data_IF_456154429770
#
_entry.id   IF_456154429770
#
_cell.length_a   1.000
_cell.length_b   1.000
_cell.length_c   1.000
_cell.angle_alpha   90.00
_cell.angle_beta   90.00
_cell.angle_gamma   90.00
#
_symmetry.space_group_name_H-M   'P 1'
#
loop_
_entity.id
_entity.type
_entity.pdbx_description
1 polymer ?
#
# COMPACT_ATOMS: atom_id res chain seq x y z
N UNK A 1 4.74 30.83 5.60
CA UNK A 1 4.01 29.37 6.03
C UNK A 1 4.40 29.38 7.88
N UNK A 2 3.57 28.43 8.86
CA UNK A 2 4.05 28.30 10.13
C UNK A 2 4.10 26.52 10.02
N UNK A 3 4.46 26.08 10.96
CA UNK A 3 4.43 24.82 11.79
C UNK A 3 2.99 24.68 12.67
N UNK A 4 2.53 23.09 13.26
CA UNK A 4 1.60 22.95 13.85
C UNK A 4 2.26 22.82 15.06
N UNK A 5 3.33 21.90 15.31
CA UNK A 5 4.05 21.48 16.52
C UNK A 5 5.37 21.92 16.79
N UNK A 6 5.32 22.62 17.98
CA UNK A 6 6.55 22.88 18.24
C UNK A 6 7.48 22.32 19.13
N UNK A 7 8.01 21.88 17.99
CA UNK A 7 9.10 20.57 18.24
C UNK A 7 10.20 20.88 18.36
N UNK A 8 11.39 21.46 19.62
CA UNK A 8 12.97 21.07 19.12
C UNK A 8 13.36 19.60 19.07
N UNK A 9 14.76 19.77 18.32
CA UNK A 9 15.05 18.53 18.43
C UNK A 9 15.18 17.70 19.49
N UNK A 10 15.86 18.31 21.10
CA UNK A 10 15.74 17.67 22.12
C UNK A 10 14.48 16.71 22.69
N UNK A 11 13.26 17.78 22.19
CA UNK A 11 12.43 17.16 22.54
C UNK A 11 11.63 16.20 21.91
N UNK A 12 11.55 15.86 20.91
CA UNK A 12 11.54 15.23 19.66
C UNK A 12 12.75 13.80 20.08
N UNK A 13 13.37 13.30 20.32
CA UNK A 13 14.29 12.70 21.23
C UNK A 13 13.53 12.32 22.18
N UNK A 14 13.84 13.09 23.05
CA UNK A 14 12.76 12.93 24.53
C UNK A 14 11.34 12.21 24.11
N UNK A 15 10.45 12.38 23.32
CA UNK A 15 9.07 11.93 23.08
C UNK A 15 9.41 10.65 22.25
N UNK A 16 10.26 10.37 21.21
CA UNK A 16 10.15 9.66 20.54
C UNK A 16 10.94 8.22 21.42
N UNK A 17 11.58 8.59 22.00
CA UNK A 17 12.73 7.31 22.92
C UNK A 17 11.57 7.01 24.16
N UNK A 18 10.65 8.03 24.93
CA UNK A 18 9.81 7.32 25.60
C UNK A 18 8.80 6.05 25.04
N UNK A 19 8.60 6.56 23.84
CA UNK A 19 7.96 5.17 22.93
C UNK A 19 8.28 4.32 22.97
N UNK A 20 10.11 4.24 22.41
CA UNK A 20 10.35 2.92 21.86
C UNK A 20 10.87 1.88 22.92
N UNK A 21 10.83 2.72 24.17
CA UNK A 21 11.46 1.98 25.83
C UNK A 21 9.97 0.96 25.88
N UNK A 22 8.62 1.85 25.70
CA UNK A 22 7.47 0.47 25.71
C UNK A 22 7.09 -0.07 24.92
N UNK A 23 7.64 -0.20 22.93
CA UNK A 23 7.46 -0.98 22.12
C UNK A 23 8.53 -2.25 22.66
N UNK A 24 10.04 -1.78 22.78
CA UNK A 24 10.61 -2.94 23.34
C UNK A 24 10.72 -3.20 24.54
N UNK A 25 10.36 -2.86 25.24
CA UNK A 25 10.17 -3.58 26.50
C UNK A 25 8.89 -4.77 26.32
N UNK A 26 7.92 -4.24 25.46
CA UNK A 26 6.77 -5.37 24.95
C UNK A 26 7.27 -6.22 24.56
N UNK A 27 7.96 -6.05 23.39
CA UNK A 27 8.67 -7.31 22.03
C UNK A 27 9.59 -8.24 23.01
N UNK A 28 10.65 -7.07 23.38
CA UNK A 28 11.82 -8.14 24.33
C UNK A 28 11.66 -8.96 25.35
N UNK A 29 10.72 -8.68 26.32
CA UNK A 29 9.93 -9.33 27.12
C UNK A 29 8.92 -9.87 27.07
N UNK A 30 8.17 -8.76 27.82
CA UNK A 30 6.29 -9.63 27.80
C UNK A 30 6.15 -10.51 26.50
N UNK A 31 6.32 -10.62 24.88
CA UNK A 31 6.14 -10.76 23.87
C UNK A 31 6.94 -12.35 23.93
N UNK A 32 8.38 -11.86 24.20
CA UNK A 32 9.23 -13.55 23.67
C UNK A 32 9.18 -14.58 25.22
N UNK A 33 8.31 -13.95 26.04
CA UNK A 33 8.12 -14.91 26.84
C UNK A 33 7.15 -15.42 27.15
N UNK A 34 5.98 -14.59 26.03
CA UNK A 34 4.83 -15.38 26.08
C UNK A 34 4.63 -16.15 24.88
N UNK A 35 6.19 -16.85 24.38
CA UNK A 35 5.82 -17.36 22.92
C UNK A 35 5.11 -16.71 21.78
N UNK A 36 4.52 -15.92 21.84
CA UNK A 36 3.71 -15.49 21.02
C UNK A 36 4.05 -15.08 19.67
N UNK A 37 5.33 -14.53 19.15
CA UNK A 37 5.80 -15.12 17.56
C UNK A 37 5.56 -16.10 17.15
N UNK A 38 5.41 -17.64 17.67
CA UNK A 38 4.80 -18.40 16.90
C UNK A 38 3.17 -19.08 17.42
N UNK A 39 2.59 -18.04 17.41
CA UNK A 39 1.13 -18.25 17.77
C UNK A 39 0.45 -17.46 16.86
N UNK A 40 1.01 -17.22 15.98
CA UNK A 40 0.12 -16.08 14.74
C UNK A 40 -0.47 -17.04 13.96
N UNK A 41 -1.41 -17.53 13.18
CA UNK A 41 -2.08 -17.73 11.90
C UNK A 41 -1.24 -17.95 11.11
N UNK A 42 -1.01 -19.13 10.17
CA UNK A 42 -0.01 -18.94 9.56
C UNK A 42 0.38 -17.79 7.97
N UNK A 43 -1.38 -17.86 7.67
CA UNK A 43 -1.67 -16.79 6.49
C UNK A 43 -0.96 -15.58 7.07
N UNK A 44 -1.30 -15.19 8.04
CA UNK A 44 -0.49 -14.14 8.55
C UNK A 44 0.25 -13.23 8.76
N UNK A 45 0.93 -14.41 9.44
CA UNK A 45 2.61 -14.26 9.46
C UNK A 45 3.07 -14.47 8.00
N UNK A 46 2.70 -14.87 7.10
CA UNK A 46 2.93 -15.02 5.36
C UNK A 46 2.48 -13.88 5.28
N UNK A 47 1.62 -13.17 5.10
CA UNK A 47 1.22 -11.87 4.93
C UNK A 47 1.88 -10.49 5.36
N UNK A 48 2.55 -10.67 7.20
CA UNK A 48 3.35 -9.93 7.18
C UNK A 48 4.86 -9.96 6.69
N UNK A 49 4.91 -10.93 6.32
CA UNK A 49 6.20 -10.91 5.14
C UNK A 49 6.24 -9.61 4.17
N UNK A 50 5.35 -9.90 3.32
CA UNK A 50 4.58 -8.76 2.39
C UNK A 50 4.59 -7.04 3.02
N UNK A 51 3.67 -6.70 4.06
CA UNK A 51 2.82 -5.74 4.63
C UNK A 51 4.17 -4.74 4.93
N UNK A 52 5.13 -5.75 6.22
CA UNK A 52 6.03 -4.67 6.74
C UNK A 52 7.28 -4.56 6.04
N UNK A 53 7.44 -5.65 5.12
CA UNK A 53 8.69 -5.10 4.19
C UNK A 53 8.74 -4.65 2.67
N UNK A 54 7.51 -4.28 2.30
CA UNK A 54 6.76 -3.42 1.50
C UNK A 54 6.53 -2.06 2.13
N UNK A 55 5.68 -1.66 3.28
CA UNK A 55 5.69 -0.45 4.06
C UNK A 55 6.92 0.46 4.36
N UNK A 56 7.95 -0.97 5.04
CA UNK A 56 9.64 -0.05 5.08
C UNK A 56 10.36 0.64 3.80
N UNK A 57 9.94 0.26 2.27
CA UNK A 57 10.06 1.03 1.27
C UNK A 57 9.30 2.32 1.61
N UNK A 58 8.31 2.43 1.52
CA UNK A 58 7.29 3.68 1.96
C UNK A 58 7.99 4.49 2.91
N UNK A 59 8.46 4.18 4.20
CA UNK A 59 9.04 4.94 5.01
C UNK A 59 10.26 5.40 4.88
N UNK A 60 11.51 4.41 4.20
CA UNK A 60 12.57 4.70 4.18
C UNK A 60 12.67 5.96 2.40
N UNK A 61 11.37 5.78 1.82
CA UNK A 61 11.71 6.59 0.52
C UNK A 61 10.85 7.90 1.16
N UNK A 62 10.26 7.95 2.18
CA UNK A 62 9.53 9.42 3.08
C UNK A 62 10.64 9.65 3.57
N UNK A 63 11.60 9.52 3.87
CA UNK A 63 13.13 10.44 4.09
C UNK A 63 13.40 10.87 3.50
N UNK A 64 13.52 10.66 2.01
CA UNK A 64 14.51 11.14 1.08
C UNK A 64 12.96 12.29 0.73
N UNK A 65 12.15 12.25 0.71
CA UNK A 65 10.92 12.79 -0.04
C UNK A 65 10.56 14.14 1.65
N UNK A 66 10.72 13.97 2.53
CA UNK A 66 10.76 15.12 3.48
C UNK A 66 12.06 15.70 3.51
N UNK A 67 13.11 15.10 3.54
CA UNK A 67 14.48 16.04 2.96
C UNK A 67 13.93 16.51 1.54
N UNK A 68 13.82 16.50 0.57
CA UNK A 68 13.60 17.19 -0.41
C UNK A 68 12.36 18.51 0.08
N UNK A 69 11.37 17.85 0.54
CA UNK A 69 10.39 19.51 1.06
C UNK A 69 10.84 20.47 2.57
N UNK A 70 12.19 19.62 2.89
CA UNK A 70 12.40 20.52 3.71
C UNK A 70 13.54 21.53 2.76
N UNK A 71 14.06 20.88 1.84
CA UNK A 71 14.69 21.88 1.13
C UNK A 71 14.00 22.88 0.18
N UNK A 72 12.79 22.46 0.03
CA UNK A 72 11.76 23.13 -0.49
C UNK A 72 11.02 24.82 0.07
N UNK A 73 11.27 24.32 1.05
CA UNK A 73 10.86 25.35 1.95
C UNK A 73 11.47 26.21 2.29
N UNK A 74 10.96 27.53 2.23
CA UNK A 74 11.97 28.45 2.59
C UNK A 74 11.97 28.98 4.33
N UNK A 75 10.57 28.46 5.04
CA UNK A 75 10.21 29.08 6.45
C UNK A 75 11.00 28.03 7.09
N UNK A 76 11.71 28.75 8.40
CA UNK A 76 12.30 27.73 9.68
C UNK A 76 11.00 26.76 9.99
N UNK A 77 10.03 27.19 10.18
CA UNK A 77 9.25 26.06 10.97
C UNK A 77 8.23 25.25 10.06
N UNK A 78 8.48 25.30 8.73
CA UNK A 78 7.72 24.57 7.74
C UNK A 78 9.48 23.27 7.44
N UNK A 79 10.64 24.23 7.49
CA UNK A 79 11.48 23.18 7.03
C UNK A 79 11.47 22.15 8.32
N UNK A 80 11.44 22.85 9.54
CA UNK A 80 11.21 22.31 10.86
C UNK A 80 10.15 20.77 11.33
N UNK A 81 9.31 21.52 10.72
CA UNK A 81 8.00 20.31 10.22
C UNK A 81 8.60 19.30 9.28
N UNK A 82 9.09 19.53 8.32
CA UNK A 82 9.57 18.64 7.11
C UNK A 82 11.04 17.52 7.89
N UNK A 83 11.62 18.40 9.09
CA UNK A 83 12.85 17.88 9.26
C UNK A 83 12.30 17.03 10.59
N UNK A 84 11.10 16.87 10.91
CA UNK A 84 10.73 16.25 12.13
C UNK A 84 9.66 14.62 11.57
N UNK A 85 9.59 15.10 10.25
CA UNK A 85 9.20 13.73 9.07
C UNK A 85 10.36 13.11 8.83
N UNK A 86 11.66 13.86 8.47
CA UNK A 86 12.34 12.94 8.08
C UNK A 86 12.65 11.84 8.92
N UNK A 87 12.91 12.17 10.24
CA UNK A 87 13.76 11.73 11.68
C UNK A 87 12.48 10.59 12.29
N UNK A 88 11.08 10.65 12.04
CA UNK A 88 10.03 9.36 12.36
C UNK A 88 10.26 8.84 11.29
N UNK A 89 10.48 9.18 9.84
CA UNK A 89 10.38 7.95 8.36
C UNK A 89 11.77 7.15 8.79
N UNK A 90 12.76 7.65 9.43
CA UNK A 90 14.06 6.59 9.89
C UNK A 90 13.25 5.42 10.67
N UNK A 91 12.13 5.87 11.88
CA UNK A 91 12.78 5.18 13.06
C UNK A 91 10.88 4.32 12.55
N UNK A 92 10.47 4.73 11.46
CA UNK A 92 9.36 3.87 10.94
C UNK A 92 10.28 2.71 10.09
N UNK A 93 10.87 3.14 9.49
CA UNK A 93 11.76 2.14 8.51
C UNK A 93 12.61 0.70 9.58
N UNK A 94 13.35 1.76 10.37
CA UNK A 94 13.88 0.41 11.77
C UNK A 94 12.80 -0.15 12.12
N UNK A 95 11.46 0.43 12.41
CA UNK A 95 10.09 -0.18 13.42
C UNK A 95 9.66 -1.74 12.29
N UNK A 96 9.61 -1.12 10.84
CA UNK A 96 8.78 -2.63 10.17
C UNK A 96 10.32 -3.23 10.29
N UNK A 97 11.31 -3.10 9.77
CA UNK A 97 12.78 -3.86 9.97
C UNK A 97 12.80 -4.29 11.13
N UNK A 98 11.85 -3.98 12.36
CA UNK A 98 12.38 -5.11 13.65
C UNK A 98 11.27 -6.17 13.89
N UNK A 99 9.99 -5.61 13.31
CA UNK A 99 8.97 -6.84 12.71
C UNK A 99 9.40 -7.90 12.05
N UNK A 100 10.20 -7.85 11.30
CA UNK A 100 10.37 -8.92 10.58
C UNK A 100 11.39 -9.58 11.08
N UNK A 101 12.48 -8.67 11.66
CA UNK A 101 13.69 -9.22 12.13
C UNK A 101 12.65 -10.26 13.71
N UNK A 102 12.00 -9.78 14.33
CA UNK A 102 11.61 -10.76 15.12
C UNK A 102 10.72 -11.67 15.22
N UNK A 103 10.00 -11.41 13.43
CA UNK A 103 9.03 -12.56 13.16
C UNK A 103 10.35 -13.48 13.11
N UNK A 104 11.55 -13.21 12.30
CA UNK A 104 12.62 -14.02 11.36
C UNK A 104 13.38 -15.00 12.85
N UNK A 105 13.11 -14.41 13.85
CA UNK A 105 13.69 -14.86 14.89
C UNK A 105 12.75 -16.02 16.02
N UNK A 106 11.76 -16.06 16.08
CA UNK A 106 10.44 -16.28 16.65
C UNK A 106 9.28 -17.21 15.94
N UNK A 107 9.14 -17.09 14.86
CA UNK A 107 8.07 -17.32 13.81
C UNK A 107 8.63 -18.55 13.44
N UNK A 108 7.97 -19.88 12.78
CA UNK A 108 8.26 -21.23 12.54
C UNK A 108 8.59 -21.25 10.92
N UNK A 109 8.34 -19.86 10.33
CA UNK A 109 9.07 -19.97 8.88
C UNK A 109 9.78 -18.45 8.75
N UNK A 110 10.97 -18.51 9.01
CA UNK A 110 11.78 -17.38 8.95
C UNK A 110 12.40 -16.87 7.63
N UNK A 111 12.06 -17.53 6.20
CA UNK A 111 12.45 -17.41 5.21
C UNK A 111 11.52 -16.57 4.75
N UNK A 112 11.67 -15.50 4.01
CA UNK A 112 11.13 -14.50 3.55
C UNK A 112 11.12 -13.15 4.45
N UNK A 113 11.02 -13.40 5.61
CA UNK A 113 10.99 -12.48 6.85
C UNK A 113 12.59 -12.09 6.93
N UNK A 114 13.51 -13.57 6.90
CA UNK A 114 14.56 -12.55 7.01
C UNK A 114 15.74 -11.86 5.60
N UNK A 115 15.10 -12.07 4.68
CA UNK A 115 15.61 -11.56 3.73
C UNK A 115 14.74 -10.56 2.00
N UNK A 116 13.28 -10.68 2.51
CA UNK A 116 12.56 -9.93 1.65
C UNK A 116 13.47 -8.65 1.02
N UNK A 117 14.39 -8.06 1.59
CA UNK A 117 15.08 -6.59 0.96
C UNK A 117 16.04 -7.49 -0.60
N UNK A 118 15.74 -8.70 -0.48
CA UNK A 118 16.13 -8.85 -1.96
C UNK A 118 15.04 -9.98 -2.65
N UNK A 119 14.71 -10.77 -2.23
CA UNK A 119 14.13 -11.96 -1.93
C UNK A 119 12.50 -11.03 -3.32
N UNK A 120 12.04 -9.91 -2.65
CA UNK A 120 10.57 -9.02 -3.30
C UNK A 120 10.96 -8.53 -4.88
N UNK A 121 12.64 -8.78 -5.20
CA UNK A 121 12.83 -8.21 -6.87
C UNK A 121 12.60 -9.22 -8.02
N UNK A 122 12.17 -10.37 -7.53
CA UNK A 122 11.74 -11.39 -7.93
C UNK A 122 10.11 -11.11 -8.70
N UNK A 123 9.16 -10.61 -7.55
CA UNK A 123 8.23 -10.62 -7.77
C UNK A 123 7.39 -9.43 -8.72
N UNK A 124 6.13 -9.28 -9.16
CA UNK A 124 5.58 -8.38 -10.16
C UNK A 124 4.89 -7.51 -9.02
N UNK A 125 4.14 -7.93 -7.96
CA UNK A 125 3.89 -6.67 -6.72
C UNK A 125 4.51 -6.09 -6.40
N UNK A 126 5.28 -5.82 -6.23
CA UNK A 126 7.13 -5.68 -5.80
C UNK A 126 7.10 -3.94 -6.55
N UNK A 127 6.93 -3.91 -8.33
CA UNK A 127 6.87 -2.99 -9.21
C UNK A 127 6.12 -1.53 -8.40
N UNK A 128 4.72 -2.65 -8.35
CA UNK A 128 4.27 -1.45 -7.82
C UNK A 128 3.99 -0.87 -6.96
N UNK A 129 4.31 -1.52 -5.95
CA UNK A 129 4.91 -1.25 -4.44
C UNK A 129 5.91 0.01 -4.84
N UNK A 130 7.04 -0.29 -5.64
CA UNK A 130 7.54 0.91 -5.75
C UNK A 130 6.83 2.03 -6.75
N UNK A 131 6.36 1.84 -7.02
CA UNK A 131 5.77 2.92 -8.00
C UNK A 131 5.12 4.18 -7.07
N UNK A 132 4.42 3.62 -6.21
CA UNK A 132 3.47 4.20 -5.25
C UNK A 132 4.09 5.07 -3.59
N UNK A 133 5.09 4.32 -3.21
CA UNK A 133 5.51 4.44 -2.10
C UNK A 133 7.08 4.00 -2.06
N UNK A 134 7.71 4.26 -3.40
CA UNK A 134 8.91 4.71 -3.78
C UNK A 134 9.36 6.16 -4.67
N UNK A 135 9.47 5.41 -5.79
CA UNK A 135 9.70 6.20 -7.15
C UNK A 135 8.69 7.69 -6.90
N UNK A 136 6.87 7.26 -6.49
CA UNK A 136 6.11 8.66 -6.41
C UNK A 136 6.42 9.34 -5.59
N UNK A 137 7.32 9.30 -4.45
CA UNK A 137 7.56 10.02 -3.50
C UNK A 137 8.59 11.21 -3.55
N UNK A 138 9.51 10.77 -4.41
CA UNK A 138 10.79 11.52 -4.84
C UNK A 138 10.90 11.76 -6.04
N UNK A 139 10.22 11.43 -6.82
CA UNK A 139 10.17 11.99 -8.71
C UNK A 139 9.68 12.38 -9.32
N UNK A 140 9.59 13.81 -8.99
CA UNK A 140 8.58 14.59 -9.48
C UNK A 140 8.81 16.24 -9.24
N UNK A 141 7.81 16.21 -9.65
CA UNK A 141 7.64 18.51 -8.88
C UNK A 141 7.49 18.03 -7.23
N UNK A 142 8.23 18.40 -6.11
CA UNK A 142 8.51 18.76 -4.55
C UNK A 142 6.56 18.83 -4.42
N UNK A 143 5.93 19.37 -5.06
CA UNK A 143 4.46 19.51 -4.55
C UNK A 143 4.02 18.18 -4.79
N UNK A 144 3.93 17.58 -6.34
CA UNK A 144 3.29 16.29 -6.76
C UNK A 144 3.97 15.32 -5.78
N UNK A 145 5.18 15.46 -5.11
CA UNK A 145 5.55 14.55 -3.97
C UNK A 145 4.77 14.49 -2.67
N UNK A 146 4.78 15.71 -2.33
CA UNK A 146 4.01 16.10 -1.31
C UNK A 146 2.44 15.77 -1.51
N UNK A 147 1.62 15.82 -2.19
CA UNK A 147 0.51 15.22 -2.09
C UNK A 147 0.29 13.72 -2.39
N UNK A 148 1.27 13.13 -3.43
CA UNK A 148 1.71 11.32 -3.26
C UNK A 148 1.48 10.88 -1.85
N UNK A 149 3.05 11.92 -0.87
CA UNK A 149 3.31 11.18 0.51
C UNK A 149 2.15 11.28 1.19
N UNK A 150 1.95 12.82 1.54
CA UNK A 150 1.52 13.55 2.97
C UNK A 150 0.07 13.77 2.63
N UNK A 151 -0.96 13.85 1.46
CA UNK A 151 -1.68 14.44 1.05
C UNK A 151 -2.56 13.49 0.77
N UNK A 152 -2.38 12.11 0.26
CA UNK A 152 -2.61 11.23 -0.03
C UNK A 152 -2.54 9.98 0.45
N UNK A 153 -1.08 9.63 0.14
CA UNK A 153 -0.69 8.65 0.70
C UNK A 153 -0.54 7.77 1.98
N UNK A 154 -0.48 8.89 3.42
CA UNK A 154 -0.43 9.17 4.58
C UNK A 154 -2.14 9.12 4.42
N UNK A 155 -2.54 10.34 4.78
CA UNK A 155 -4.03 11.10 4.86
C UNK A 155 -4.73 9.88 4.46
N UNK A 156 -4.94 9.42 3.27
CA UNK A 156 -5.95 8.50 2.69
C UNK A 156 -5.36 6.83 2.99
N UNK A 157 -4.27 6.52 3.20
CA UNK A 157 -4.08 4.82 3.11
C UNK A 157 -3.41 4.58 4.38
N UNK A 158 -1.95 5.30 4.75
CA UNK A 158 -1.34 5.14 5.46
C UNK A 158 -1.43 4.93 7.41
N UNK A 159 -2.30 6.33 7.42
CA UNK A 159 -2.64 6.65 8.75
C UNK A 159 -4.07 5.57 8.94
N UNK A 160 -4.96 5.32 8.46
CA UNK A 160 -5.93 4.32 8.53
C UNK A 160 -5.24 2.69 8.66
N UNK A 161 -4.42 2.60 7.59
CA UNK A 161 -4.01 1.12 7.16
C UNK A 161 -3.18 0.96 8.71
N UNK A 162 -2.13 1.83 9.19
CA UNK A 162 -1.64 1.09 10.28
C UNK A 162 -2.28 0.85 11.41
N UNK A 163 -3.07 1.31 11.67
CA UNK A 163 -4.22 1.00 12.72
C UNK A 163 -5.07 -0.38 12.26
N UNK A 164 -5.71 -0.46 11.32
CA UNK A 164 -5.89 -1.36 10.85
C UNK A 164 -5.54 -2.99 10.67
N UNK A 165 -3.81 -3.34 9.66
CA UNK A 165 -3.18 -4.05 10.09
C UNK A 165 -3.35 -4.16 11.52
N UNK A 166 -3.09 -3.51 12.94
CA UNK A 166 -3.18 -4.11 13.85
C UNK A 166 -4.08 -4.84 14.44
N UNK A 167 -5.74 -4.40 13.69
CA UNK A 167 -6.89 -4.98 13.84
C UNK A 167 -6.84 -6.95 13.38
N UNK A 168 -6.32 -6.86 11.65
CA UNK A 168 -6.49 -7.70 11.21
C UNK A 168 -5.15 -8.96 11.84
N UNK A 169 -4.62 -8.14 12.55
CA UNK A 169 -3.29 -8.73 13.44
C UNK A 169 -3.69 -9.60 14.72
N UNK A 170 -3.75 -8.59 15.71
CA UNK A 170 -4.61 -9.25 16.70
C UNK A 170 -5.58 -10.15 16.35
N UNK A 171 -6.53 -10.26 15.20
CA UNK A 171 -7.84 -11.03 15.35
C UNK A 171 -7.13 -12.36 14.61
N UNK A 172 -5.78 -12.46 14.25
CA UNK A 172 -5.29 -14.03 13.70
C UNK A 172 -4.05 -13.92 14.89
N UNK A 173 -3.77 -13.59 15.45
CA UNK A 173 -3.49 -14.13 16.96
C UNK A 173 -1.88 -13.50 17.29
N UNK A 174 -0.84 -12.27 16.28
CA UNK A 174 -0.62 -11.24 15.85
C UNK A 174 -0.27 -10.38 16.82
N UNK A 175 0.24 -10.02 17.94
CA UNK A 175 0.65 -9.55 18.75
C UNK A 175 2.19 -8.34 18.88
N UNK A 176 2.67 -8.64 17.89
CA UNK A 176 4.06 -8.09 17.51
C UNK A 176 3.46 -6.76 16.59
N UNK A 177 3.02 -6.97 15.81
CA UNK A 177 2.53 -5.88 14.48
C UNK A 177 1.47 -4.56 15.58
N UNK A 178 0.35 -5.35 16.12
CA UNK A 178 -0.18 -4.42 17.13
C UNK A 178 1.13 -2.99 18.06
N UNK A 179 1.86 -3.82 18.31
CA UNK A 179 2.91 -3.50 19.49
C UNK A 179 3.99 -1.94 18.37
N UNK A 180 3.98 -2.36 17.58
CA UNK A 180 5.06 -1.68 17.01
C UNK A 180 4.43 -0.43 16.00
N UNK A 181 2.82 -0.77 15.26
CA UNK A 181 2.29 0.30 14.33
C UNK A 181 1.51 1.12 15.17
N UNK A 182 1.00 0.84 16.39
CA UNK A 182 0.40 1.77 16.97
C UNK A 182 1.46 2.69 17.78
N UNK A 183 2.71 2.49 17.70
CA UNK A 183 3.49 3.33 18.28
C UNK A 183 3.79 4.08 16.85
N UNK A 184 4.08 3.53 15.92
CA UNK A 184 4.28 4.00 14.22
C UNK A 184 3.29 5.18 14.55
N UNK A 185 1.60 4.90 14.56
CA UNK A 185 0.54 5.55 14.24
C UNK A 185 0.36 7.12 15.38
N UNK A 186 1.01 6.75 16.11
CA UNK A 186 1.12 8.43 16.72
C UNK A 186 1.99 9.31 16.19
N UNK A 187 3.12 8.95 15.39
CA UNK A 187 3.61 10.00 14.49
C UNK A 187 2.91 10.44 13.30
N UNK A 188 2.24 9.80 12.81
CA UNK A 188 1.49 10.23 11.14
C UNK A 188 0.55 11.71 11.57
N UNK A 189 -0.12 11.93 12.83
CA UNK A 189 -0.60 13.48 12.81
C UNK A 189 0.32 14.85 12.20
N UNK A 190 1.07 14.62 12.85
CA UNK A 190 2.47 15.54 12.15
C UNK A 190 2.57 15.61 10.79
N UNK A 191 2.66 14.43 10.02
CA UNK A 191 2.98 14.23 8.48
C UNK A 191 1.95 14.37 7.91
N UNK A 192 0.79 14.10 8.11
CA UNK A 192 -0.75 14.92 7.17
C UNK A 192 -0.52 16.13 7.99
N UNK A 193 -0.24 16.84 9.06
CA UNK A 193 -0.04 18.59 9.09
C UNK A 193 0.72 19.45 8.17
N UNK A 194 1.93 18.16 7.90
CA UNK A 194 2.87 18.59 7.49
C UNK A 194 2.57 18.97 5.87
N UNK A 195 1.46 17.80 5.08
CA UNK A 195 0.71 17.77 3.98
C UNK A 195 0.01 19.05 3.81
N UNK A 196 -0.74 19.64 4.97
CA UNK A 196 -1.90 20.60 5.25
C UNK A 196 -1.07 21.70 5.01
N UNK A 197 0.34 21.94 5.63
CA UNK A 197 0.58 23.04 5.34
C UNK A 197 1.91 23.10 3.93
N UNK A 198 1.69 22.42 3.70
CA UNK A 198 2.32 22.47 1.98
C UNK A 198 1.56 22.84 0.96
N UNK A 199 0.25 22.59 1.41
CA UNK A 199 -0.86 23.39 0.72
C UNK A 199 -1.26 24.98 0.93
N UNK A 200 -1.09 25.22 2.20
CA UNK A 200 -1.09 26.62 3.12
C UNK A 200 0.11 27.43 2.31
N UNK A 201 1.21 26.50 2.45
CA UNK A 201 2.31 27.67 1.64
C UNK A 201 2.62 28.34 0.53
N UNK A 202 1.79 27.64 -0.68
CA UNK A 202 1.45 27.54 -2.13
C UNK A 202 -0.18 28.20 -1.66
N UNK A 203 -0.78 28.59 -1.33
CA UNK A 203 -1.74 28.81 -1.64
C UNK A 203 -2.61 30.15 -2.54
N UNK A 204 -1.21 31.11 -1.75
CA UNK A 204 -1.46 32.71 -2.44
C UNK A 204 -0.27 32.59 -3.43
N UNK A 205 -0.07 31.32 -4.13
CA UNK A 205 1.05 31.61 -5.78
C UNK A 205 0.06 31.00 -6.92
N UNK A 206 -0.64 32.19 -7.48
CA UNK A 206 -1.06 31.69 -8.82
C UNK A 206 -0.59 30.55 -9.47
N UNK A 207 0.30 29.89 -9.58
CA UNK A 207 0.63 28.81 -9.86
C UNK A 207 -0.51 27.49 -8.89
N UNK A 208 -0.59 27.89 -7.86
CA UNK A 208 -1.92 26.44 -6.86
C UNK A 208 -2.70 26.49 -7.66
N UNK A 209 -3.67 27.52 -7.89
CA UNK A 209 -5.34 27.44 -8.64
C UNK A 209 -4.56 26.87 -10.17
N UNK A 210 -3.47 26.50 -10.91
CA UNK A 210 -3.37 26.66 -12.12
C UNK A 210 -3.09 24.88 -11.96
N UNK A 211 -2.30 24.30 -10.85
CA UNK A 211 -1.21 23.17 -11.20
C UNK A 211 -2.07 21.86 -10.11
N UNK A 212 -2.35 22.61 -8.84
CA UNK A 212 -2.55 21.69 -7.52
C UNK A 212 -3.55 20.52 -7.72
N UNK A 213 -4.92 20.92 -8.13
CA UNK A 213 -5.72 19.79 -8.94
C UNK A 213 -5.48 18.93 -9.62
N UNK A 214 -4.32 19.27 -10.39
CA UNK A 214 -4.12 18.08 -11.76
C UNK A 214 -3.06 17.54 -10.83
N UNK A 215 -2.19 17.97 -10.17
CA UNK A 215 -1.29 16.70 -9.60
C UNK A 215 -1.72 15.93 -7.90
N UNK A 216 -2.53 16.57 -7.54
CA UNK A 216 -3.48 16.11 -6.47
C UNK A 216 -4.05 14.71 -7.09
N UNK A 217 -5.19 15.23 -8.24
CA UNK A 217 -5.95 14.33 -9.09
C UNK A 217 -4.80 12.92 -9.76
N UNK A 218 -3.46 13.15 -10.27
CA UNK A 218 -2.53 12.43 -10.75
C UNK A 218 -2.01 11.57 -9.39
N UNK A 219 -1.69 12.08 -8.41
CA UNK A 219 -1.46 11.12 -7.04
C UNK A 219 -2.30 10.59 -6.58
N UNK A 220 -3.00 11.08 -6.26
CA UNK A 220 -5.09 10.30 -6.00
C UNK A 220 -4.40 9.09 -6.79
N UNK A 221 -4.74 9.13 -8.61
CA UNK A 221 -5.14 8.00 -9.30
C UNK A 221 -3.44 7.26 -8.65
N UNK A 222 -2.45 7.66 -9.03
CA UNK A 222 -0.99 6.83 -8.37
C UNK A 222 -1.06 6.05 -7.29
N UNK A 223 -1.88 6.79 -5.90
CA UNK A 223 -1.55 5.68 -5.00
C UNK A 223 -2.94 4.58 -4.85
N UNK A 224 -3.75 4.85 -5.14
CA UNK A 224 -5.12 4.28 -4.86
C UNK A 224 -5.01 2.75 -6.41
N UNK A 225 -4.75 3.41 -7.49
CA UNK A 225 -4.32 2.34 -8.49
C UNK A 225 -3.72 0.97 -7.83
N UNK A 226 -2.55 1.37 -6.72
CA UNK A 226 -1.87 0.12 -6.30
C UNK A 226 -2.80 -0.65 -5.23
N UNK A 227 -2.67 0.46 -4.17
CA UNK A 227 -3.79 0.17 -2.73
C UNK A 227 -5.47 -0.29 -2.80
N UNK A 228 -6.04 -0.06 -3.77
CA UNK A 228 -7.70 -0.58 -3.60
C UNK A 228 -7.47 -1.98 -3.90
N UNK A 229 -6.50 -2.78 -4.81
CA UNK A 229 -6.25 -4.22 -5.17
C UNK A 229 -5.57 -4.54 -4.44
N UNK A 230 -4.19 -4.32 -3.85
CA UNK A 230 -3.35 -4.96 -3.07
C UNK A 230 -3.72 -4.75 -1.85
N UNK A 231 -4.53 -3.45 -0.94
CA UNK A 231 -5.02 -3.65 0.01
C UNK A 231 -5.76 -4.88 0.87
N UNK A 232 -6.45 -5.10 -0.10
CA UNK A 232 -8.04 -5.92 0.15
C UNK A 232 -7.64 -7.65 -0.42
N UNK A 233 -6.65 -7.84 -1.35
CA UNK A 233 -6.09 -8.73 -1.49
C UNK A 233 -5.32 -9.35 -0.33
N UNK A 234 -4.26 -9.01 0.51
CA UNK A 234 -3.67 -8.91 1.62
C UNK A 234 -4.72 -9.18 3.25
N UNK A 235 -5.23 -8.39 2.88
CA UNK A 235 -6.30 -8.55 4.11
C UNK A 235 -7.34 -9.76 3.89
N UNK A 236 -8.15 -9.58 3.11
CA UNK A 236 -8.71 -11.17 2.92
C UNK A 236 -8.40 -12.29 2.59
N UNK A 237 -7.65 -12.28 1.74
CA UNK A 237 -6.58 -13.72 1.46
C UNK A 237 -5.87 -14.02 2.54
N UNK A 238 -4.66 -12.72 2.93
CA UNK A 238 -3.31 -13.52 3.90
C UNK A 238 -4.10 -13.25 5.41
N UNK A 239 -5.53 -13.80 5.63
CA UNK A 239 -6.07 -14.01 6.84
C UNK A 239 -7.12 -15.36 7.23
N UNK A 240 -7.04 -15.87 8.31
CA UNK A 240 -8.09 -16.64 8.65
C UNK A 240 -9.08 -15.96 9.46
N UNK A 241 -9.03 -14.85 9.91
CA UNK A 241 -10.15 -14.29 11.33
C UNK A 241 -10.46 -13.05 10.25
N UNK A 242 -11.23 -12.26 9.96
CA UNK A 242 -11.86 -11.63 9.07
C UNK A 242 -12.34 -10.56 9.89
N UNK A 243 -12.02 -8.92 9.54
CA UNK A 243 -12.24 -8.02 10.72
C UNK A 243 -13.91 -7.72 9.52
N UNK A 244 -13.49 -7.07 8.46
CA UNK A 244 -14.36 -6.70 7.75
C UNK A 244 -14.33 -6.67 6.10
N UNK A 245 -15.25 -6.65 5.23
CA UNK A 245 -14.78 -6.58 3.95
C UNK A 245 -14.45 -5.54 3.51
N UNK A 246 -13.59 -5.42 2.70
CA UNK A 246 -12.31 -4.10 1.96
C UNK A 246 -13.45 -3.30 1.45
N UNK A 247 -14.14 -4.05 0.38
CA UNK A 247 -15.54 -2.62 0.26
C UNK A 247 -16.30 -1.96 0.81
N UNK A 248 -16.35 -1.94 2.17
CA UNK A 248 -16.99 -1.14 3.58
C UNK A 248 -15.79 -0.36 3.60
N UNK A 249 -14.28 -0.43 4.10
CA UNK A 249 -13.26 -0.36 4.31
C UNK A 249 -12.81 0.87 3.31
N UNK A 250 -12.63 0.31 2.31
CA UNK A 250 -12.53 1.13 1.23
C UNK A 250 -13.19 2.38 1.07
N UNK A 251 -14.77 2.28 0.54
CA UNK A 251 -15.14 3.20 1.14
C UNK A 251 -15.58 4.30 1.68
N UNK A 252 -15.30 3.65 3.26
CA UNK A 252 -14.77 4.88 4.23
C UNK A 252 -13.88 5.67 4.40
N UNK A 253 -12.68 4.56 4.22
CA UNK A 253 -11.55 5.28 4.04
C UNK A 253 -11.18 6.54 3.18
N UNK A 254 -11.42 5.97 2.15
CA UNK A 254 -11.55 7.10 0.66
C UNK A 254 -12.38 7.60 0.44
N UNK A 255 -13.50 7.35 0.19
CA UNK A 255 -14.77 8.57 -0.30
C UNK A 255 -15.21 9.32 0.70
N UNK A 256 -15.51 9.07 2.30
CA UNK A 256 -16.00 9.47 3.09
C UNK A 256 -15.17 10.60 3.88
N UNK A 257 -14.35 9.50 4.51
CA UNK A 257 -13.08 10.32 5.37
C UNK A 257 -11.95 11.41 4.69
N UNK A 258 -11.28 10.41 3.59
CA UNK A 258 -10.55 11.35 2.88
C UNK A 258 -11.00 12.15 1.73
N UNK A 259 -11.65 11.55 0.82
CA UNK A 259 -12.38 12.57 0.14
C UNK A 259 -13.58 13.24 -0.06
N UNK A 260 -14.19 12.92 1.20
CA UNK A 260 -15.40 14.34 2.07
C UNK A 260 -14.84 15.20 3.18
N UNK A 261 -14.34 14.51 4.50
CA UNK A 261 -14.06 15.27 5.22
C UNK A 261 -12.46 15.58 5.27
N UNK A 262 -11.45 15.43 4.98
CA UNK A 262 -9.64 15.67 4.79
C UNK A 262 -9.63 16.38 3.88
N UNK A 263 -10.05 15.92 2.59
CA UNK A 263 -10.17 16.78 1.68
C UNK A 263 -10.95 18.14 1.20
N UNK A 264 -12.34 18.49 2.37
CA UNK A 264 -13.39 18.96 2.27
C UNK A 264 -12.58 20.45 3.09
N UNK A 265 -11.45 20.06 4.30
CA UNK A 265 -10.95 21.47 5.02
C UNK A 265 -10.05 22.24 4.52
N UNK A 266 -9.50 21.65 2.85
CA UNK A 266 -8.65 22.00 2.24
C UNK A 266 -9.14 22.88 1.08
N UNK A 267 -10.36 23.19 1.20
CA UNK A 267 -11.80 23.64 -0.32
C UNK A 267 -11.11 25.29 0.08
N UNK A 268 -11.01 25.75 1.33
CA UNK A 268 -10.54 27.35 1.46
C UNK A 268 -9.39 27.94 0.79
N UNK A 269 -8.39 27.25 0.56
CA UNK A 269 -7.13 27.07 -0.51
C UNK A 269 -7.78 26.52 -1.73
N UNK A 270 -8.85 26.30 -2.27
CA UNK A 270 -9.03 26.01 -3.56
C UNK A 270 -8.75 24.31 -4.18
N UNK A 271 -8.58 23.92 -3.05
CA UNK A 271 -8.62 22.10 -3.30
C UNK A 271 -9.89 21.89 -3.28
N UNK A 272 -9.53 20.72 -4.42
CA UNK A 272 -11.33 19.53 -5.30
C UNK A 272 -11.11 18.83 -4.49
N UNK A 273 -11.97 17.68 -4.65
CA UNK A 273 -12.10 16.16 -4.36
C UNK A 273 -11.40 15.75 -6.01
N UNK A 274 -10.52 14.61 -5.70
CA UNK A 274 -10.17 14.27 -7.18
C UNK A 274 -11.29 13.70 -8.18
N UNK A 275 -11.36 14.52 -9.45
CA UNK A 275 -11.80 13.98 -10.53
C UNK A 275 -11.80 12.79 -10.85
N UNK A 276 -10.76 11.60 -10.43
CA UNK A 276 -10.95 10.85 -10.65
C UNK A 276 -11.62 9.48 -9.67
N UNK A 277 -11.88 9.98 -8.61
CA UNK A 277 -12.21 9.49 -7.28
C UNK A 277 -13.44 8.92 -7.77
N UNK A 278 -14.80 9.02 -8.82
CA UNK A 278 -16.29 8.52 -8.86
C UNK A 278 -15.53 7.09 -9.61
N UNK A 279 -14.19 6.93 -10.33
CA UNK A 279 -13.75 6.00 -11.30
C UNK A 279 -13.30 5.00 -10.65
N UNK A 280 -12.40 5.43 -9.00
CA UNK A 280 -11.59 4.35 -8.66
C UNK A 280 -12.60 3.96 -7.37
N UNK A 281 -13.62 4.72 -7.09
CA UNK A 281 -14.68 3.71 -6.23
C UNK A 281 -15.80 2.52 -7.24
N UNK A 282 -15.53 2.85 -8.67
CA UNK A 282 -16.28 1.56 -9.21
C UNK A 282 -15.67 0.66 -9.24
N UNK A 283 -13.81 0.67 -9.36
CA UNK A 283 -13.29 -0.43 -9.52
C UNK A 283 -12.79 -1.08 -8.07
N UNK A 284 -13.07 -0.41 -7.06
CA UNK A 284 -12.84 -0.68 -5.94
C UNK A 284 -13.39 -1.82 -5.19
N UNK A 285 -14.61 -2.52 -6.48
CA UNK A 285 -15.52 -3.28 -5.74
C UNK A 285 -14.96 -4.81 -5.96
N UNK A 286 -14.22 -4.97 -7.13
CA UNK A 286 -13.77 -6.35 -7.81
C UNK A 286 -11.92 -6.65 -7.47
N UNK A 287 -11.60 -5.04 -8.24
CA UNK A 287 -10.26 -4.92 -8.61
C UNK A 287 -9.11 -5.76 -6.95
N UNK A 288 -9.74 -6.04 -6.30
CA UNK A 288 -8.55 -6.85 -4.95
C UNK A 288 -8.75 -8.06 -5.50
N UNK A 289 -9.64 -8.42 -6.00
CA UNK A 289 -9.82 -10.00 -5.98
C UNK A 289 -9.71 -10.34 -7.40
N UNK A 290 -9.62 -9.60 -8.70
CA UNK A 290 -8.95 -9.86 -10.12
C UNK A 290 -7.35 -10.02 -9.61
N UNK A 291 -6.94 -9.00 -8.83
CA UNK A 291 -5.28 -8.99 -8.48
C UNK A 291 -4.81 -10.43 -7.35
N UNK A 292 -5.91 -10.57 -6.63
CA UNK A 292 -5.66 -12.23 -6.21
C UNK A 292 -5.64 -13.49 -6.71
N UNK A 293 -6.16 -13.48 -8.45
CA UNK A 293 -6.22 -14.16 -9.53
C UNK A 293 -4.95 -13.96 -9.86
N UNK A 294 -4.36 -13.26 -9.93
CA UNK A 294 -2.83 -13.01 -10.78
C UNK A 294 -1.78 -13.25 -9.67
N UNK A 295 -1.58 -12.96 -8.43
CA UNK A 295 -0.85 -13.01 -7.34
C UNK A 295 -0.72 -14.75 -7.00
N UNK A 296 -1.83 -15.67 -6.68
CA UNK A 296 -1.88 -16.99 -6.40
C UNK A 296 -1.39 -17.97 -7.88
N UNK A 297 -1.68 -16.94 -9.05
CA UNK A 297 -1.34 -18.04 -10.48
C UNK A 297 0.09 -17.45 -10.29
N UNK A 298 1.06 -16.05 -10.27
CA UNK A 298 2.55 -16.02 -9.89
C UNK A 298 2.93 -16.69 -9.20
N UNK A 299 2.43 -17.43 -7.91
CA UNK A 299 2.86 -17.22 -6.39
C UNK A 299 4.40 -17.82 -6.86
N UNK A 300 5.38 -18.48 -7.37
CA UNK A 300 6.23 -19.21 -7.47
C UNK A 300 7.64 -17.79 -7.72
N UNK A 301 6.66 -16.58 -7.62
CA UNK A 301 7.38 -15.20 -7.65
C UNK A 301 7.39 -14.33 -6.22
N UNK A 302 6.56 -15.02 -5.77
CA UNK A 302 6.45 -14.58 -4.39
C UNK A 302 8.00 -14.85 -3.02
N UNK A 303 7.55 -14.28 -1.80
CA UNK A 303 8.52 -14.46 -0.84
C UNK A 303 7.52 -14.94 0.50
N UNK A 304 6.46 -15.48 -0.27
CA UNK A 304 5.47 -15.18 0.93
C UNK A 304 5.07 -16.55 0.42
N UNK A 305 4.34 -17.73 0.95
CA UNK A 305 3.36 -18.76 1.12
C UNK A 305 1.98 -18.21 1.38
N UNK A 306 1.24 -18.86 -0.09
CA UNK A 306 -0.60 -18.40 -0.39
C UNK A 306 -0.83 -19.82 0.49
N UNK A 307 -2.19 -19.41 0.62
CA UNK A 307 -3.43 -20.80 0.80
C UNK A 307 -4.61 -20.20 -0.16
N UNK A 308 -4.71 -21.37 -0.30
CA UNK A 308 -6.45 -20.84 -1.43
C UNK A 308 -7.70 -20.60 -0.29
N UNK A 309 -8.24 -20.06 -0.74
CA UNK A 309 -9.72 -19.86 0.02
C UNK A 309 -10.14 -21.40 0.56
N UNK A 310 -10.63 -21.37 1.84
CA UNK A 310 -11.39 -22.50 2.15
C UNK A 310 -12.59 -22.61 2.67
N UNK A 311 -13.26 -23.59 2.67
CA UNK A 311 -15.10 -23.54 2.40
C UNK A 311 -15.61 -22.72 3.32
N UNK A 312 -15.28 -21.93 4.69
CA UNK A 312 -15.72 -21.14 5.58
C UNK A 312 -14.88 -19.74 4.71
N UNK A 313 -14.09 -19.54 4.00
CA UNK A 313 -13.44 -18.28 3.50
C UNK A 313 -14.47 -18.09 2.00
N UNK A 314 -14.65 -19.39 1.31
CA UNK A 314 -15.59 -19.14 0.03
C UNK A 314 -17.06 -18.60 0.47
N UNK A 315 -17.82 -19.14 1.77
CA UNK A 315 -18.79 -18.52 2.24
C UNK A 315 -18.60 -17.40 2.92
N UNK A 316 -17.69 -16.89 3.04
CA UNK A 316 -17.60 -15.33 3.45
C UNK A 316 -17.23 -14.84 2.45
N UNK A 317 -16.68 -14.61 1.75
CA UNK A 317 -16.73 -13.95 0.15
C UNK A 317 -18.10 -14.39 -0.61
N UNK A 318 -18.40 -15.43 -0.86
CA UNK A 318 -19.82 -15.27 -1.94
C UNK A 318 -21.10 -14.22 -0.96
N UNK A 319 -20.97 -13.97 0.17
CA UNK A 319 -22.02 -13.54 1.80
C UNK A 319 -21.37 -12.18 1.63
N UNK A 320 -20.25 -11.68 1.28
CA UNK A 320 -19.91 -10.22 1.27
C UNK A 320 -19.77 -9.68 -0.35
N UNK A 321 -19.16 -10.75 -0.97
CA UNK A 321 -19.13 -10.50 -2.65
C UNK A 321 -19.86 -11.37 -3.68
N UNK A 322 -21.73 -11.10 -3.64
CA UNK A 322 -22.88 -12.03 -4.21
C UNK A 322 -21.82 -12.16 -5.35
N UNK A 323 -21.75 -13.56 -6.25
CA UNK A 323 -21.01 -13.50 -7.41
C UNK A 323 -19.32 -13.84 -7.43
N UNK A 324 -19.14 -13.96 -6.30
CA UNK A 324 -17.77 -14.20 -6.28
C UNK A 324 -17.50 -15.71 -6.69
N UNK A 325 -18.56 -16.57 -5.64
CA UNK A 325 -18.00 -18.08 -5.94
C UNK A 325 -18.31 -18.42 -7.35
N UNK A 326 -19.04 -18.08 -8.25
CA UNK A 326 -19.52 -18.58 -9.61
C UNK A 326 -18.16 -17.84 -10.59
N UNK A 327 -17.23 -17.08 -9.75
CA UNK A 327 -16.20 -16.92 -11.01
C UNK A 327 -14.95 -17.10 -10.14
N UNK A 328 -14.32 -16.55 -9.36
CA UNK A 328 -13.21 -16.59 -8.71
C UNK A 328 -13.52 -18.01 -7.76
N UNK A 329 -14.25 -18.37 -7.09
CA UNK A 329 -14.08 -19.64 -6.33
C UNK A 329 -14.53 -20.63 -7.05
N UNK A 330 -15.10 -21.11 -8.22
CA UNK A 330 -15.00 -21.99 -9.35
C UNK A 330 -13.56 -22.20 -10.07
N UNK A 331 -12.70 -21.14 -9.90
CA UNK A 331 -11.41 -20.82 -11.04
C UNK A 331 -10.48 -21.72 -9.46
N UNK A 332 -10.36 -21.00 -8.56
CA UNK A 332 -9.67 -21.97 -7.64
C UNK A 332 -9.83 -22.68 -7.00
N UNK A 333 -11.24 -23.53 -7.13
CA UNK A 333 -11.37 -24.85 -6.74
C UNK A 333 -11.17 -25.93 -7.86
N UNK A 334 -11.34 -25.33 -9.39
CA UNK A 334 -10.41 -26.07 -10.30
C UNK A 334 -8.96 -26.25 -10.09
N UNK A 335 -8.31 -24.81 -9.56
CA UNK A 335 -6.71 -24.97 -9.60
C UNK A 335 -6.70 -25.51 -8.57
N UNK A 336 -7.36 -25.96 -7.61
CA UNK A 336 -7.02 -27.25 -6.34
C UNK A 336 -6.82 -28.23 -7.04
N UNK A 337 -8.07 -28.75 -7.99
CA UNK A 337 -7.98 -30.17 -8.48
C UNK A 337 -6.97 -30.03 -9.18
N UNK A 338 -6.47 -29.66 -9.89
CA UNK A 338 -5.72 -29.72 -10.63
C UNK A 338 -3.94 -29.89 -10.11
N UNK A 339 -3.87 -29.77 -8.87
CA UNK A 339 -2.42 -29.80 -7.87
C UNK A 339 -2.22 -28.63 -7.62
N UNK A 340 -2.55 -27.44 -7.16
CA UNK A 340 -2.22 -26.00 -7.17
C UNK A 340 -0.81 -25.99 -5.58
N UNK A 341 -1.43 -27.46 -4.71
CA UNK A 341 -1.02 -27.39 -3.57
C UNK A 341 0.11 -28.69 -3.65
N UNK A 342 0.43 -29.60 -4.43
CA UNK A 342 0.70 -30.75 -4.43
C UNK A 342 1.80 -30.47 -5.41
N UNK A 343 3.45 -30.66 -4.83
CA UNK A 343 4.33 -30.04 -5.45
C UNK A 343 4.87 -31.29 -6.48
N UNK A 344 3.73 -32.57 -6.59
CA UNK A 344 3.97 -33.50 -7.59
C UNK A 344 3.49 -33.15 -9.07
N UNK A 345 2.00 -32.59 -8.69
CA UNK A 345 1.33 -31.88 -9.93
C UNK A 345 2.24 -31.67 -11.23
N UNK A 346 2.67 -30.73 -11.30
CA UNK A 346 3.26 -30.16 -12.39
C UNK A 346 2.62 -28.95 -12.60
N UNK A 347 1.93 -28.46 -11.94
CA UNK A 347 0.34 -27.86 -12.12
C UNK A 347 1.11 -26.51 -11.47
N UNK A 348 1.45 -25.30 -12.47
CA UNK A 348 1.18 -24.04 -11.44
C UNK A 348 -0.21 -23.43 -12.59
N UNK A 349 -1.08 -21.86 -11.92
CA UNK A 349 -1.83 -21.54 -12.70
C UNK A 349 -1.79 -20.50 -13.81
N UNK A 350 -0.42 -19.56 -13.71
CA UNK A 350 -0.19 -18.79 -14.69
C UNK A 350 -0.19 -19.50 -16.34
N UNK A 351 0.51 -21.52 -16.17
CA UNK A 351 0.26 -21.94 -17.08
C UNK A 351 -1.00 -22.18 -17.52
N UNK A 352 -2.29 -22.32 -16.66
CA UNK A 352 -3.32 -22.61 -16.90
C UNK A 352 -3.82 -21.49 -17.67
N UNK A 353 -3.44 -19.93 -17.31
CA UNK A 353 -4.26 -19.08 -17.74
C UNK A 353 -4.01 -18.66 -19.47
N UNK A 354 -2.88 -18.69 -19.85
CA UNK A 354 -2.26 -18.80 -20.87
C UNK A 354 -2.84 -20.52 -21.72
N UNK A 355 -2.55 -21.32 -21.12
CA UNK A 355 -3.60 -22.08 -22.25
C UNK A 355 -4.91 -22.06 -21.92
N UNK A 356 -5.45 -21.37 -21.32
CA UNK A 356 -7.37 -21.13 -21.88
C UNK A 356 -7.29 -19.24 -22.13
N UNK A 357 -6.10 -18.58 -22.85
CA UNK A 357 -6.19 -17.57 -23.57
C UNK A 357 -6.24 -16.50 -23.04
N UNK A 358 -6.17 -16.42 -21.11
CA UNK A 358 -6.25 -15.41 -20.06
C UNK A 358 -4.73 -14.87 -19.46
N UNK A 359 -4.29 -14.35 -20.50
CA UNK A 359 -3.17 -13.08 -21.45
C UNK A 359 -3.22 -12.13 -20.02
N UNK A 360 -1.75 -11.75 -19.09
CA UNK A 360 -1.14 -11.48 -17.80
C UNK A 360 -0.84 -10.16 -18.56
N UNK A 361 -1.41 -9.09 -18.47
CA UNK A 361 -0.94 -7.63 -18.97
C UNK A 361 0.39 -6.90 -17.45
N UNK A 362 1.31 -6.33 -17.28
CA UNK A 362 1.62 -5.06 -16.72
C UNK A 362 1.47 -4.01 -17.59
N UNK A 363 0.66 -2.68 -16.23
CA UNK A 363 0.69 -1.51 -16.91
C UNK A 363 1.83 -0.70 -16.82
N UNK A 364 2.34 -0.01 -17.78
CA UNK A 364 3.25 0.64 -17.71
C UNK A 364 3.48 1.80 -16.49
N UNK A 365 2.75 2.29 -16.11
CA UNK A 365 2.68 3.22 -15.39
C UNK A 365 2.67 2.69 -13.74
N UNK A 366 1.75 2.09 -13.56
CA UNK A 366 1.57 1.83 -12.07
C UNK A 366 1.97 0.29 -11.68
N UNK A 367 2.92 -0.39 -12.97
CA UNK A 367 3.06 -1.49 -12.37
C UNK A 367 2.18 -3.18 -12.18
N UNK A 368 0.81 -2.72 -11.66
CA UNK A 368 -0.33 -3.26 -11.05
C UNK A 368 -0.59 -4.78 -12.46
N UNK A 369 -0.26 -6.02 -12.25
CA UNK A 369 -1.05 -6.33 -12.96
C UNK A 369 -2.38 -6.75 -13.56
N UNK A 370 -2.81 -6.82 -15.29
CA UNK A 370 -4.28 -6.83 -15.34
C UNK A 370 -4.44 -8.35 -16.68
N UNK A 371 -5.37 -9.21 -15.63
CA UNK A 371 -5.90 -9.86 -16.91
C UNK A 371 -7.29 -9.84 -17.56
N UNK A 372 -7.39 -8.84 -18.01
CA UNK A 372 -8.75 -8.21 -19.03
C UNK A 372 -9.97 -9.58 -19.44
N UNK A 373 -9.50 -10.23 -19.53
CA UNK A 373 -10.68 -11.64 -19.99
C UNK A 373 -11.02 -12.40 -18.78
N UNK A 374 -10.35 -11.97 -17.40
CA UNK A 374 -10.95 -12.73 -16.09
C UNK A 374 -11.55 -11.53 -14.99
N UNK A 375 -10.88 -10.24 -15.23
CA UNK A 375 -11.59 -9.08 -14.46
C UNK A 375 -12.66 -8.89 -14.49
N UNK A 376 -13.47 -8.44 -13.27
CA UNK A 376 -14.64 -7.86 -12.97
C UNK A 376 -14.58 -6.76 -12.93
N UNK A 377 -13.30 -5.66 -12.81
CA UNK A 377 -12.80 -4.80 -12.71
C UNK A 377 -13.13 -4.03 -13.81
N UNK A 378 -13.12 -2.86 -13.50
CA UNK A 378 -13.46 -1.51 -14.59
C UNK A 378 -12.38 -1.22 -15.73
N UNK A 379 -10.89 -1.47 -15.16
CA UNK A 379 -9.72 -1.67 -16.11
C UNK A 379 -10.15 -1.79 -17.08
N UNK A 380 -9.61 -1.53 -18.79
CA UNK A 380 -9.57 -2.02 -19.81
C UNK A 380 -8.21 -1.69 -20.88
N UNK A 381 -7.86 -2.92 -21.63
CA UNK A 381 -6.55 -3.22 -22.12
C UNK A 381 -6.21 -1.45 -23.21
N UNK A 382 -4.96 -1.11 -23.34
CA UNK A 382 -4.72 -0.32 -24.46
C UNK A 382 -3.24 -0.44 -24.86
N UNK A 383 -3.08 -1.02 -25.56
CA UNK A 383 -1.79 -1.20 -26.67
C UNK A 383 -1.05 -0.17 -27.43
N UNK A 384 -0.23 0.80 -27.24
CA UNK A 384 0.49 1.54 -28.18
C UNK A 384 1.86 0.84 -28.60
N UNK A 385 2.28 1.29 -29.82
CA UNK A 385 3.14 1.49 -30.39
C UNK A 385 4.01 2.64 -30.70
N UNK A 386 5.02 2.98 -29.56
CA UNK A 386 5.78 4.12 -29.99
C UNK A 386 7.29 3.98 -29.81
N UNK A 387 8.14 4.58 -30.84
CA UNK A 387 9.73 4.19 -30.87
C UNK A 387 9.89 2.58 -31.25
N UNK A 388 8.78 1.99 -31.79
CA UNK A 388 9.40 0.95 -31.97
C UNK A 388 9.19 -0.51 -30.80
N UNK A 389 8.87 0.46 -29.87
CA UNK A 389 8.10 -0.44 -28.15
C UNK A 389 7.08 -0.50 -27.99
N UNK A 390 6.32 -1.91 -27.56
CA UNK A 390 4.57 -1.78 -26.91
C UNK A 390 4.93 -1.28 -25.77
N UNK A 391 3.67 -0.77 -25.43
CA UNK A 391 3.07 -0.26 -24.09
C UNK A 391 1.68 -0.80 -23.82
N UNK A 392 1.56 -1.62 -22.82
CA UNK A 392 0.23 -1.56 -22.47
C UNK A 392 -0.25 -0.91 -21.36
N UNK A 393 -1.52 -0.06 -21.30
CA UNK A 393 -2.07 0.51 -20.44
C UNK A 393 -3.40 0.11 -20.16
N UNK A 394 -3.80 0.72 -18.74
CA UNK A 394 -5.11 -0.49 -18.31
C UNK A 394 -6.07 0.54 -17.90
N UNK A 395 -6.03 1.86 -17.88
CA UNK A 395 -7.27 2.87 -17.62
C UNK A 395 -6.64 4.67 -17.85
N UNK A 396 -7.51 5.45 -18.04
CA UNK A 396 -7.41 6.92 -19.24
C UNK A 396 -6.45 7.52 -18.31
N UNK A 397 -6.14 7.51 -16.89
CA UNK A 397 -5.81 8.04 -15.76
C UNK A 397 -3.97 7.84 -16.53
N UNK A 398 -3.77 6.40 -15.97
CA UNK A 398 -2.30 6.04 -17.09
C UNK A 398 -1.54 6.18 -18.01
N UNK A 399 -3.20 6.01 -19.02
CA UNK A 399 -2.30 6.21 -20.66
C UNK A 399 -2.64 7.68 -20.66
N UNK A 400 -2.98 8.48 -20.18
CA UNK A 400 -2.84 10.63 -20.17
C UNK A 400 -1.33 10.83 -19.70
N UNK A 401 -1.05 10.04 -18.53
CA UNK A 401 -0.22 10.49 -17.81
C UNK A 401 1.33 9.88 -18.85
N UNK A 402 0.88 8.46 -19.23
CA UNK A 402 2.52 7.90 -20.17
C UNK A 402 1.92 8.45 -21.07
N UNK A 403 1.22 9.16 -22.42
CA UNK A 403 1.07 9.91 -23.85
C UNK A 403 1.62 11.04 -23.12
N UNK A 404 1.06 11.45 -22.21
CA UNK A 404 2.18 13.71 -21.80
C UNK A 404 3.27 13.35 -21.12
N UNK A 405 4.00 11.97 -20.32
CA UNK A 405 5.33 12.38 -20.11
C UNK A 405 5.55 10.90 -19.85
N UNK A 406 6.08 9.93 -21.20
CA UNK A 406 6.49 9.00 -21.76
C UNK A 406 7.69 8.66 -21.39
N UNK A 407 8.79 9.95 -21.21
CA UNK A 407 10.06 9.70 -20.34
C UNK A 407 10.15 9.28 -19.02
N UNK A 408 9.26 9.41 -18.37
CA UNK A 408 8.81 9.32 -16.88
C UNK A 408 7.92 7.40 -16.56
N UNK A 409 8.36 7.15 -17.54
CA UNK A 409 7.37 6.08 -17.70
C UNK A 409 8.06 4.59 -18.32
N UNK A 410 9.11 4.22 -17.73
CA UNK A 410 9.91 3.75 -18.66
C UNK A 410 10.46 1.90 -18.42
N UNK A 411 9.82 1.86 -17.44
CA UNK A 411 10.00 0.99 -15.94
C UNK A 411 9.73 -0.29 -17.19
#
# INVERSE_FOLDING_TARGET
TKEQFKVIAKEYARMEAAKDERQFGTLLDGLTRLGAGNRVHPRWGETMKVISNFLEVGEYNAIAASAMLWDSATAAEQKNGYLAQVLDEIRHTHQCAFINHYYSKHYHDPAGHNDARRTRAIGPLWKGMKRVFADGFISGDAVECSVNLQLVGEACFTNPLIVAVTEWASANGDEITPTVFLSVETDELRHMANGYQTVVSIANDPAAAKYLNTDLNNAFWTQQKYFTPALGYLFEYGSKFKVEPWVKTWNRWVYEDWGGIWIGRLGKYGVESPRSLRDAKVDAYWAHHDLALAAYALWPLGFSRLSLPDEEDQAWFEANYPGWADHYGKIYNEWKKLGYEDPKSGFIPYAWLVQNGHEVYIDRVSQVPFIPSLAKGSGSLRVHEFNGQKHSLTDEWGERMWLTEPERYEC
#
